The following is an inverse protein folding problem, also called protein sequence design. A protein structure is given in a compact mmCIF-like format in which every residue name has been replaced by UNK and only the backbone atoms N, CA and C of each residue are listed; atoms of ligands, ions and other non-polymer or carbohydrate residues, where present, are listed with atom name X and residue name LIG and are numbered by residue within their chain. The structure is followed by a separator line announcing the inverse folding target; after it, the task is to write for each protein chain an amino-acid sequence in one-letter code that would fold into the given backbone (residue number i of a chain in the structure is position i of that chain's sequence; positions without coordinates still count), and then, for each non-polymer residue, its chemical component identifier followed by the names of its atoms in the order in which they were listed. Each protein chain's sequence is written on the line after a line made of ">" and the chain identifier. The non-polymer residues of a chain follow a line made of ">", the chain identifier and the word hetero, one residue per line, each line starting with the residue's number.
data_IF_545701216922
#
_entry.id   IF_545701216922
#
_cell.length_a   1.000
_cell.length_b   1.000
_cell.length_c   1.000
_cell.angle_alpha   90.00
_cell.angle_beta   90.00
_cell.angle_gamma   90.00
#
_symmetry.space_group_name_H-M   'P 1'
#
loop_
_entity.id
_entity.type
_entity.pdbx_description
1 polymer ?
#
# COMPACT_ATOMS: atom_id res chain seq x y z
N UNK A 1 -20.41 2.67 -14.88
CA UNK A 1 -19.61 3.71 -13.21
C UNK A 1 -18.23 4.19 -13.39
N UNK A 2 -17.04 4.14 -14.52
CA UNK A 2 -16.08 4.04 -14.18
C UNK A 2 -15.52 4.63 -12.73
N UNK A 3 -14.78 3.54 -12.20
CA UNK A 3 -14.25 3.86 -10.99
C UNK A 3 -13.24 4.42 -10.55
N UNK A 4 -12.56 5.82 -10.27
CA UNK A 4 -11.67 6.49 -9.94
C UNK A 4 -11.07 5.95 -8.73
N UNK A 5 -9.69 5.62 -9.07
CA UNK A 5 -8.56 5.03 -8.02
C UNK A 5 -8.18 6.49 -7.05
N UNK A 6 -7.73 6.21 -6.03
CA UNK A 6 -7.33 7.37 -5.00
C UNK A 6 -6.12 6.68 -4.84
N UNK A 7 -5.08 8.08 -5.09
CA UNK A 7 -3.50 7.70 -4.84
C UNK A 7 -3.35 9.06 -3.88
N UNK A 8 -2.31 9.16 -3.14
CA UNK A 8 -1.58 10.14 -2.87
C UNK A 8 -0.59 10.16 -3.47
N UNK A 9 -0.21 11.90 -3.73
CA UNK A 9 1.31 12.48 -4.51
C UNK A 9 0.80 14.22 -4.21
N UNK A 10 1.83 14.69 -4.15
CA UNK A 10 2.14 16.27 -4.34
C UNK A 10 2.96 16.58 -5.18
N UNK A 11 2.33 17.07 -6.25
CA UNK A 11 3.01 18.29 -6.89
C UNK A 11 2.69 20.00 -6.82
N UNK A 12 3.37 20.98 -7.46
CA UNK A 12 2.76 22.69 -7.25
C UNK A 12 1.06 23.02 -7.81
N UNK A 13 0.44 23.15 -7.23
CA UNK A 13 -1.13 23.22 -7.72
C UNK A 13 -1.52 25.14 -7.71
N UNK A 14 -1.75 25.11 -8.67
CA UNK A 14 -3.01 26.31 -8.46
C UNK A 14 -4.13 26.28 -8.01
N UNK A 15 -4.22 27.08 -6.83
CA UNK A 15 -5.28 27.02 -5.95
C UNK A 15 -6.64 27.62 -6.60
N UNK A 16 -7.43 26.80 -6.65
CA UNK A 16 -9.13 26.89 -7.53
C UNK A 16 -9.92 26.51 -6.28
N UNK A 17 -10.65 27.35 -5.76
CA UNK A 17 -11.20 27.40 -4.44
C UNK A 17 -12.58 26.66 -4.99
N UNK A 18 -12.98 25.22 -5.79
CA UNK A 18 -14.06 24.97 -6.43
C UNK A 18 -15.09 24.67 -4.99
N UNK A 19 -16.35 24.26 -5.12
CA UNK A 19 -17.69 24.00 -4.52
C UNK A 19 -17.73 22.51 -5.00
N UNK A 20 -18.05 21.49 -4.15
CA UNK A 20 -18.20 20.36 -3.87
C UNK A 20 -19.25 19.88 -4.96
N UNK A 21 -20.43 20.56 -5.96
CA UNK A 21 -20.78 20.35 -6.50
C UNK A 21 -20.98 20.18 -8.10
N UNK A 22 -19.55 20.85 -8.54
CA UNK A 22 -18.78 21.26 -9.94
C UNK A 22 -18.58 19.87 -10.32
N UNK A 23 -18.84 19.82 -11.72
CA UNK A 23 -18.57 18.36 -12.11
C UNK A 23 -16.97 18.12 -12.20
N UNK A 24 -16.36 17.20 -12.13
CA UNK A 24 -14.78 17.14 -12.59
C UNK A 24 -14.13 17.86 -13.80
N UNK A 25 -13.66 18.81 -13.35
CA UNK A 25 -12.81 19.50 -14.31
C UNK A 25 -11.76 18.87 -14.92
N UNK A 26 -11.17 19.41 -16.31
CA UNK A 26 -10.10 18.74 -16.96
C UNK A 26 -8.93 19.65 -15.85
N UNK A 27 -8.93 20.20 -15.33
CA UNK A 27 -7.93 20.92 -14.59
C UNK A 27 -7.71 20.51 -13.16
N UNK A 28 -6.39 20.45 -12.56
CA UNK A 28 -6.36 20.24 -11.05
C UNK A 28 -6.88 21.16 -10.38
N UNK A 29 -7.64 20.71 -9.11
CA UNK A 29 -7.99 21.39 -7.91
C UNK A 29 -7.67 21.09 -6.41
N UNK A 30 -8.10 22.21 -5.60
CA UNK A 30 -7.74 21.88 -4.09
C UNK A 30 -9.55 22.23 -3.09
N UNK A 31 -9.35 21.30 -2.50
CA UNK A 31 -10.63 21.37 -1.78
C UNK A 31 -10.36 21.43 -0.29
N UNK A 32 -10.52 22.26 0.52
CA UNK A 32 -10.17 22.37 2.05
C UNK A 32 -11.26 22.47 3.16
N UNK A 33 -11.13 22.22 4.28
CA UNK A 33 -12.22 23.29 5.00
C UNK A 33 -12.17 24.46 5.44
N UNK A 34 -13.38 24.47 5.91
CA UNK A 34 -13.71 26.22 5.46
C UNK A 34 -13.31 26.72 6.54
N UNK A 35 -12.46 26.33 7.34
CA UNK A 35 -11.71 27.07 8.56
C UNK A 35 -10.58 26.12 8.78
N UNK A 36 -9.15 26.86 8.70
CA UNK A 36 -8.20 26.00 9.01
C UNK A 36 -7.89 25.01 8.05
N UNK A 37 -6.69 24.31 8.47
CA UNK A 37 -6.26 23.15 8.03
C UNK A 37 -7.03 22.16 8.55
N UNK A 38 -8.08 21.59 8.30
CA UNK A 38 -8.86 20.43 9.24
C UNK A 38 -8.44 18.95 8.40
N UNK A 39 -8.71 19.45 7.30
CA UNK A 39 -8.48 18.60 5.76
C UNK A 39 -7.97 18.90 4.37
N UNK A 40 -7.18 18.64 3.77
CA UNK A 40 -7.06 19.00 2.69
C UNK A 40 -7.18 17.94 1.03
N UNK A 41 -8.05 18.08 -0.21
CA UNK A 41 -7.67 17.02 -0.67
C UNK A 41 -7.45 18.12 -2.06
N UNK A 42 -7.01 17.04 -2.63
CA UNK A 42 -5.94 18.01 -4.14
C UNK A 42 -6.16 16.95 -5.35
N UNK A 43 -7.10 17.11 -6.28
CA UNK A 43 -7.70 16.77 -7.44
C UNK A 43 -6.82 16.69 -8.35
N UNK A 44 -6.55 15.48 -9.44
CA UNK A 44 -5.77 15.40 -10.24
C UNK A 44 -6.21 14.70 -11.22
N UNK A 45 -6.76 15.30 -12.66
CA UNK A 45 -7.56 14.90 -13.15
C UNK A 45 -7.04 13.75 -14.27
N UNK A 46 -5.71 13.54 -14.64
CA UNK A 46 -4.55 12.59 -15.11
C UNK A 46 -3.36 12.54 -13.99
N UNK A 47 -3.09 11.12 -14.20
CA UNK A 47 -1.65 10.54 -13.73
C UNK A 47 -0.52 11.24 -14.27
N UNK A 48 -0.49 11.65 -15.42
CA UNK A 48 0.36 13.01 -15.91
C UNK A 48 0.30 14.22 -15.35
N UNK A 49 -0.54 14.70 -14.87
CA UNK A 49 -0.60 16.12 -13.83
C UNK A 49 -0.02 15.66 -12.57
N UNK A 50 0.09 14.77 -11.98
CA UNK A 50 0.66 14.38 -10.64
C UNK A 50 2.32 14.02 -10.97
N UNK A 51 3.08 15.11 -10.37
CA UNK A 51 4.50 15.24 -10.52
C UNK A 51 4.90 14.75 -9.65
N UNK A 52 4.98 14.47 -8.87
CA UNK A 52 5.09 12.97 -7.62
C UNK A 52 4.20 12.90 -6.56
N UNK A 53 4.28 11.58 -6.06
CA UNK A 53 3.41 11.29 -5.02
C UNK A 53 3.91 11.90 -3.56
N UNK A 54 4.83 12.34 -3.76
CA UNK A 54 4.93 12.86 -2.30
C UNK A 54 4.00 13.83 -1.78
N UNK A 55 3.36 13.51 -0.19
CA UNK A 55 2.31 13.91 0.52
C UNK A 55 3.04 14.99 1.07
N UNK A 56 1.90 16.26 1.68
CA UNK A 56 2.68 16.87 2.53
C UNK A 56 2.22 16.81 4.06
N UNK A 57 1.55 14.97 3.85
CA UNK A 57 1.35 14.89 4.97
C UNK A 57 0.28 16.09 5.78
N UNK A 58 0.23 16.16 7.23
CA UNK A 58 -0.88 17.15 7.77
C UNK A 58 -2.15 17.58 7.47
N UNK A 59 -2.86 15.86 7.23
CA UNK A 59 -4.57 15.89 6.98
C UNK A 59 -4.76 15.86 5.14
N UNK A 60 -3.63 16.06 3.97
CA UNK A 60 -4.07 15.94 3.14
C UNK A 60 -3.99 14.48 2.09
N UNK A 61 -4.80 14.69 1.24
CA UNK A 61 -5.29 13.66 0.93
C UNK A 61 -4.87 13.92 -1.01
N UNK A 62 -4.57 12.85 -1.63
CA UNK A 62 -3.94 13.39 -3.02
C UNK A 62 -5.36 12.33 -3.82
N UNK A 63 -5.87 13.07 -4.77
CA UNK A 63 -6.85 11.93 -5.63
C UNK A 63 -6.23 12.41 -7.04
N UNK A 64 -6.14 11.28 -7.85
CA UNK A 64 -5.58 10.85 -8.87
C UNK A 64 -6.64 10.01 -9.91
N UNK A 65 -7.41 10.55 -11.24
CA UNK A 65 -8.25 9.77 -11.49
C UNK A 65 -7.52 9.21 -13.30
N UNK A 66 -7.72 7.58 -13.26
CA UNK A 66 -7.25 7.01 -13.48
C UNK A 66 -8.60 6.15 -14.14
N UNK A 67 -8.42 5.60 -15.98
CA UNK A 67 -9.21 4.70 -16.21
C UNK A 67 -9.13 3.38 -16.06
N UNK A 68 -7.93 2.64 -15.49
CA UNK A 68 -7.60 1.62 -14.77
C UNK A 68 -6.62 2.02 -13.77
N UNK A 69 -6.49 1.00 -12.67
CA UNK A 69 -6.02 1.36 -11.48
C UNK A 69 -4.91 0.57 -12.09
N UNK A 70 -4.49 0.18 -12.91
CA UNK A 70 -3.08 -0.59 -13.56
C UNK A 70 -2.45 0.49 -13.84
N UNK A 71 -3.41 1.48 -14.62
CA UNK A 71 -2.58 2.82 -15.16
C UNK A 71 -1.51 3.25 -13.98
N UNK A 72 -1.97 3.63 -12.82
CA UNK A 72 -1.37 3.80 -11.54
C UNK A 72 0.06 2.80 -10.86
N UNK A 73 -0.17 1.45 -11.40
CA UNK A 73 1.62 0.84 -10.64
C UNK A 73 2.34 1.27 -10.94
N UNK A 74 2.80 1.67 -12.76
CA UNK A 74 4.43 2.29 -12.71
C UNK A 74 5.01 3.51 -11.65
N UNK A 75 3.89 3.77 -11.28
CA UNK A 75 4.31 5.58 -10.41
C UNK A 75 4.51 5.35 -9.18
N UNK A 76 4.23 3.44 -8.61
CA UNK A 76 4.23 3.37 -7.30
C UNK A 76 5.68 2.50 -7.54
N UNK A 77 6.24 2.34 -8.27
CA UNK A 77 7.72 1.43 -8.26
C UNK A 77 8.47 1.83 -8.04
N UNK A 78 9.19 3.33 -7.87
CA UNK A 78 9.87 3.91 -7.37
C UNK A 78 10.06 4.52 -5.78
N UNK A 79 8.77 3.84 -5.43
CA UNK A 79 8.12 4.51 -3.69
C UNK A 79 8.22 2.77 -3.06
N UNK A 80 8.68 1.86 -3.79
CA UNK A 80 8.51 0.53 -2.79
C UNK A 80 9.18 0.47 -1.54
N UNK A 81 10.03 0.76 -1.01
CA UNK A 81 10.68 0.44 -0.05
C UNK A 81 10.05 1.47 0.95
N UNK A 82 9.18 2.44 0.62
CA UNK A 82 8.01 3.09 1.45
C UNK A 82 7.01 2.96 1.63
N UNK A 83 6.60 2.02 0.86
CA UNK A 83 4.85 1.54 0.90
C UNK A 83 4.61 0.37 1.32
N UNK A 84 3.57 0.44 2.31
CA UNK A 84 3.19 -0.81 3.05
C UNK A 84 1.48 -1.21 2.72
N UNK A 85 0.58 -0.24 2.75
CA UNK A 85 -0.68 -0.54 2.94
C UNK A 85 -1.69 0.28 2.08
N UNK A 86 -2.61 -0.60 0.88
CA UNK A 86 -3.76 -0.40 0.02
C UNK A 86 -4.70 -0.90 0.35
N UNK A 87 -5.43 0.74 0.22
CA UNK A 87 -7.00 0.17 1.01
C UNK A 87 -7.75 0.29 -0.71
N UNK A 88 -8.81 -0.90 -0.76
CA UNK A 88 -9.03 -0.98 -2.05
C UNK A 88 -10.67 -1.54 -1.96
N UNK A 89 -11.92 -0.85 -2.92
CA UNK A 89 -12.92 -1.11 -3.09
C UNK A 89 -12.94 -1.57 -4.48
N UNK A 90 -13.25 -2.95 -4.60
CA UNK A 90 -13.37 -3.59 -6.11
C UNK A 90 -14.57 -4.47 -6.02
N UNK A 91 -14.58 -5.33 -7.26
CA UNK A 91 -15.23 -6.06 -7.19
C UNK A 91 -14.65 -7.34 -7.00
N UNK A 92 -15.45 -8.46 -6.58
CA UNK A 92 -14.97 -9.41 -6.08
C UNK A 92 -14.20 -10.12 -7.03
N UNK A 93 -14.65 -10.52 -7.98
CA UNK A 93 -14.14 -10.97 -9.03
C UNK A 93 -12.66 -10.47 -9.46
N UNK A 94 -12.15 -9.53 -9.26
CA UNK A 94 -11.16 -8.31 -9.67
C UNK A 94 -9.90 -8.60 -8.71
N UNK A 95 -9.94 -8.99 -6.93
CA UNK A 95 -9.72 -8.45 -6.32
C UNK A 95 -8.28 -9.19 -6.31
N UNK A 96 -8.52 -10.79 -7.29
CA UNK A 96 -6.89 -11.49 -6.95
C UNK A 96 -5.93 -10.65 -7.74
N UNK A 97 -6.10 -10.51 -9.05
CA UNK A 97 -5.37 -10.27 -10.15
C UNK A 97 -5.06 -8.82 -9.75
N UNK A 98 -6.12 -7.71 -9.48
CA UNK A 98 -5.36 -6.14 -8.90
C UNK A 98 -4.45 -6.69 -7.85
N UNK A 99 -4.63 -7.49 -6.62
CA UNK A 99 -3.95 -7.41 -5.44
C UNK A 99 -2.68 -8.21 -5.52
N UNK A 100 -2.75 -8.93 -6.43
CA UNK A 100 -1.07 -9.32 -7.27
C UNK A 100 -0.05 -7.98 -7.67
N UNK A 101 -0.87 -7.16 -8.16
CA UNK A 101 -0.04 -6.41 -9.20
C UNK A 101 0.18 -5.46 -8.66
N UNK A 102 -0.61 -5.21 -7.58
CA UNK A 102 -0.36 -4.37 -6.19
C UNK A 102 0.57 -4.37 -5.53
N UNK A 103 0.93 -5.87 -5.07
CA UNK A 103 2.18 -6.79 -4.40
C UNK A 103 3.42 -6.03 -5.06
N UNK A 104 3.32 -6.51 -6.72
CA UNK A 104 4.73 -6.30 -7.19
C UNK A 104 5.16 -4.68 -7.37
N UNK A 105 4.26 -3.88 -6.63
CA UNK A 105 4.67 -2.07 -6.29
C UNK A 105 5.14 -2.50 -5.03
N UNK A 106 5.26 -3.16 -4.01
CA UNK A 106 6.23 -3.36 -2.75
C UNK A 106 4.76 -3.20 -1.84
N UNK A 107 4.18 -3.22 -1.86
CA UNK A 107 2.55 -2.98 -1.28
C UNK A 107 2.72 -4.30 -0.38
N UNK A 108 2.48 -4.51 0.59
CA UNK A 108 2.53 -5.65 1.59
C UNK A 108 1.62 -6.13 2.65
N UNK A 109 0.42 -5.07 2.18
CA UNK A 109 -1.02 -4.92 2.92
C UNK A 109 -2.03 -4.97 1.96
N UNK A 110 -2.96 -5.49 1.98
CA UNK A 110 -4.45 -5.22 1.02
C UNK A 110 -5.49 -5.12 1.67
N UNK A 111 -6.07 -4.39 1.64
CA UNK A 111 -7.48 -4.58 3.37
C UNK A 111 -8.43 -3.30 1.98
N UNK A 112 -10.01 -3.39 2.94
CA UNK A 112 -10.84 -2.74 2.54
C UNK A 112 -10.25 -1.17 2.97
N UNK A 113 -10.74 -0.37 2.01
CA UNK A 113 -10.65 1.43 2.14
C UNK A 113 -11.64 1.48 3.78
N UNK A 114 -10.89 2.18 4.62
CA UNK A 114 -11.42 2.34 5.79
C UNK A 114 -10.78 2.02 6.94
N UNK A 115 -10.31 0.04 6.84
CA UNK A 115 -9.44 -0.60 7.13
C UNK A 115 -8.05 -0.61 7.39
N UNK A 116 -7.80 1.09 6.63
CA UNK A 116 -6.19 0.60 6.44
C UNK A 116 -5.19 0.95 7.71
N UNK A 117 -5.82 1.51 9.01
CA UNK A 117 -5.29 1.85 10.08
C UNK A 117 -5.60 0.73 11.71
N UNK A 118 -6.02 -0.28 10.74
CA UNK A 118 -6.46 -1.39 11.40
C UNK A 118 -5.87 -2.69 11.36
N UNK A 119 -4.40 -3.11 11.56
CA UNK A 119 -4.32 -4.18 11.49
C UNK A 119 -4.63 -5.37 12.00
N UNK A 120 -5.08 -6.66 11.50
CA UNK A 120 -5.47 -7.83 12.04
C UNK A 120 -4.18 -8.49 12.63
N UNK A 121 -4.88 -9.47 13.69
CA UNK A 121 -3.78 -10.30 14.25
C UNK A 121 -3.37 -11.15 13.35
N UNK A 122 -1.95 -11.51 13.32
CA UNK A 122 -1.55 -12.54 11.91
C UNK A 122 -0.77 -11.94 11.27
N UNK A 123 -0.85 -10.39 10.31
CA UNK A 123 -0.71 -9.75 9.55
C UNK A 123 0.79 -9.43 9.46
N UNK A 124 1.56 -10.18 8.27
CA UNK A 124 2.65 -9.99 8.80
C UNK A 124 3.39 -8.46 8.09
N UNK A 125 3.92 -8.07 9.33
CA UNK A 125 4.67 -6.64 9.35
C UNK A 125 5.57 -6.37 8.09
N UNK A 126 5.91 -5.45 7.35
CA UNK A 126 6.32 -5.32 6.36
C UNK A 126 7.21 -6.14 5.51
N UNK A 127 5.49 -7.17 5.21
CA UNK A 127 5.51 -8.14 4.29
C UNK A 127 6.55 -9.56 4.90
N UNK A 128 7.40 -8.86 6.14
CA UNK A 128 8.23 -10.41 6.88
C UNK A 128 7.10 -10.93 8.07
N UNK A 129 8.18 -12.07 8.85
CA UNK A 129 7.36 -13.36 9.40
C UNK A 129 7.94 -13.04 10.49
N UNK A 130 6.59 -12.43 11.62
CA UNK A 130 7.04 -11.42 12.86
C UNK A 130 7.67 -12.00 13.50
N UNK A 131 7.99 -13.79 13.59
CA UNK A 131 8.54 -14.21 14.96
C UNK A 131 10.09 -15.09 14.42
N UNK A 132 10.05 -14.84 13.18
CA UNK A 132 11.14 -15.25 12.32
C UNK A 132 12.60 -14.75 12.52
N UNK A 133 13.14 -14.05 13.34
CA UNK A 133 13.89 -13.21 13.68
C UNK A 133 14.08 -13.66 15.59
N UNK A 134 13.00 -14.07 15.63
CA UNK A 134 13.60 -14.58 17.39
C UNK A 134 13.96 -16.07 17.55
N UNK A 135 14.00 -17.04 16.12
CA UNK A 135 14.28 -18.69 16.03
C UNK A 135 15.12 -18.87 14.80
N UNK A 136 16.06 -19.78 15.42
CA UNK A 136 16.31 -20.63 14.04
C UNK A 136 16.62 -21.52 13.91
N UNK A 137 16.10 -22.44 12.90
CA UNK A 137 16.34 -23.69 12.47
C UNK A 137 17.67 -24.30 12.99
N UNK A 138 17.22 -25.89 13.05
CA UNK A 138 18.63 -26.80 13.68
C UNK A 138 17.80 -27.80 12.88
N UNK A 139 18.79 -28.18 11.72
CA UNK A 139 18.29 -29.47 11.04
C UNK A 139 19.40 -30.71 11.52
N UNK A 140 18.44 -31.58 11.42
CA UNK A 140 18.87 -33.28 11.79
C UNK A 140 18.61 -33.92 10.44
N UNK A 141 19.82 -34.04 9.72
CA UNK A 141 19.99 -34.54 8.76
C UNK A 141 19.70 -36.04 9.08
N UNK A 142 19.38 -36.77 7.94
CA UNK A 142 19.14 -38.22 7.26
C UNK A 142 19.76 -39.35 7.94
N UNK A 143 19.60 -39.96 8.59
CA UNK A 143 20.63 -40.72 9.56
C UNK A 143 21.53 -40.55 10.63
N UNK A 144 21.46 -39.18 11.34
CA UNK A 144 21.92 -39.20 12.17
C UNK A 144 21.91 -39.88 13.22
N UNK A 145 20.58 -40.39 13.96
CA UNK A 145 20.23 -41.20 14.64
C UNK A 145 20.96 -43.36 13.81
N UNK A 146 21.31 -43.01 13.19
CA UNK A 146 22.15 -44.37 12.35
C UNK A 146 23.69 -44.37 13.03
N UNK A 147 24.26 -43.41 13.83
CA UNK A 147 25.52 -43.55 13.93
C UNK A 147 26.04 -42.90 16.04
N UNK A 148 24.83 -42.51 16.10
CA UNK A 148 24.16 -42.22 17.48
C UNK A 148 24.40 -43.35 18.48
N UNK A 149 24.34 -44.94 18.07
CA UNK A 149 24.48 -45.91 18.83
C UNK A 149 25.76 -46.15 19.24
N UNK A 150 27.08 -45.86 18.16
CA UNK A 150 28.06 -45.94 18.34
C UNK A 150 28.84 -44.91 19.15
N UNK A 151 28.28 -44.34 19.94
CA UNK A 151 28.81 -43.04 21.33
C UNK A 151 28.19 -43.34 22.48
N UNK A 152 27.53 -44.32 22.70
CA UNK A 152 26.67 -44.75 23.88
C UNK A 152 28.39 -45.15 24.98
N UNK A 153 28.75 -44.20 25.02
CA UNK A 153 30.08 -43.98 26.31
C UNK A 153 29.66 -44.21 27.48
N UNK A 154 29.45 -45.51 27.84
CA UNK A 154 29.17 -45.69 29.54
C UNK A 154 30.10 -45.41 30.18
N UNK A 155 29.07 -44.12 30.87
CA UNK A 155 29.86 -43.09 31.66
C UNK A 155 29.79 -44.03 33.15
N UNK A 156 30.92 -45.00 32.96
CA UNK A 156 31.41 -45.49 34.66
C UNK A 156 31.27 -43.93 35.43
#
# INVERSE_FOLDING_TARGET
>A
AQMKALMLGAGPMAAAAGNADDAPSDDPFVVQSRSGTDWTVLYYPSIGMADSLSTPLNRTVNIVAVDHVEDALPTLRPYAQWLQTCGVALAPDRLFDVAQRVGETGIDRICPVGEMNRAKSGWHHDGGFNLLDLVHAVDIERNTDTYCDGFDMDVE
#
